data_IF_892523684562
#
_entry.id   IF_892523684562
#
_cell.length_a   1.000
_cell.length_b   1.000
_cell.length_c   1.000
_cell.angle_alpha   90.00
_cell.angle_beta   90.00
_cell.angle_gamma   90.00
#
_symmetry.space_group_name_H-M   'P 1'
#
loop_
_entity.id
_entity.type
_entity.pdbx_description
1 polymer ?
#
# COMPACT_ATOMS: atom_id res chain seq x y z
N UNK A 1 29.75 -1.07 -4.66
CA UNK A 1 28.41 -0.56 -5.06
C UNK A 1 27.73 0.60 -5.46
N UNK A 2 27.16 0.81 -6.52
CA UNK A 2 26.55 2.04 -6.72
C UNK A 2 25.12 1.77 -6.42
N UNK A 3 24.50 2.13 -5.16
CA UNK A 3 22.98 1.87 -5.15
C UNK A 3 22.40 3.41 -4.60
N UNK A 4 22.04 4.35 -5.72
CA UNK A 4 21.41 5.14 -5.67
C UNK A 4 19.68 5.15 -5.64
N UNK A 5 19.04 4.61 -4.95
CA UNK A 5 17.70 5.12 -4.86
C UNK A 5 17.19 5.33 -3.44
N UNK A 6 16.58 6.29 -3.16
CA UNK A 6 16.22 6.86 -1.81
C UNK A 6 14.63 6.98 -1.57
N UNK A 7 13.88 6.61 -2.84
CA UNK A 7 12.05 6.37 -3.14
C UNK A 7 11.95 4.93 -3.86
N UNK A 8 10.66 4.37 -3.33
CA UNK A 8 10.35 3.09 -3.62
C UNK A 8 9.77 2.71 -5.55
N UNK A 9 10.14 2.30 -5.94
CA UNK A 9 9.74 2.29 -7.83
C UNK A 9 8.54 2.49 -8.10
N UNK A 10 7.81 3.21 -8.32
CA UNK A 10 6.54 3.54 -8.57
C UNK A 10 6.43 4.07 -9.91
N UNK A 11 5.71 3.27 -10.80
CA UNK A 11 5.76 3.69 -12.21
C UNK A 11 4.98 2.96 -13.86
N UNK A 12 4.61 3.98 -14.32
CA UNK A 12 3.59 3.38 -15.73
C UNK A 12 4.62 3.32 -16.54
N UNK A 13 4.58 2.43 -17.61
CA UNK A 13 5.42 1.95 -18.68
C UNK A 13 4.59 1.76 -19.76
N UNK A 14 4.54 1.73 -21.34
CA UNK A 14 4.30 1.58 -22.35
C UNK A 14 5.62 0.02 -22.89
N UNK A 15 4.59 -0.76 -23.20
CA UNK A 15 5.43 -2.23 -23.63
C UNK A 15 6.31 -1.90 -24.88
N UNK A 16 7.29 -2.00 -24.87
CA UNK A 16 7.84 -2.09 -26.09
C UNK A 16 8.22 -3.15 -26.45
N UNK A 17 8.58 -4.58 -26.13
CA UNK A 17 9.04 -5.80 -26.83
C UNK A 17 8.54 -6.56 -25.93
N UNK A 18 8.17 -7.92 -26.07
CA UNK A 18 8.01 -8.53 -25.05
C UNK A 18 8.83 -9.66 -25.52
N UNK A 19 9.32 -11.04 -24.45
CA UNK A 19 10.07 -11.64 -24.64
C UNK A 19 9.04 -13.29 -25.16
N UNK A 20 10.05 -14.45 -25.71
CA UNK A 20 9.47 -15.75 -25.79
C UNK A 20 8.72 -16.14 -24.79
N UNK A 21 7.01 -16.66 -25.30
CA UNK A 21 6.12 -16.94 -24.27
C UNK A 21 5.51 -15.63 -23.51
N UNK A 22 5.42 -14.88 -24.03
CA UNK A 22 4.35 -14.19 -23.30
C UNK A 22 3.62 -13.23 -24.88
N UNK A 23 1.97 -14.14 -24.20
CA UNK A 23 0.78 -13.60 -25.07
C UNK A 23 -0.40 -12.95 -24.51
N UNK A 24 0.42 -12.27 -23.31
CA UNK A 24 -0.82 -11.03 -22.17
C UNK A 24 -0.06 -9.70 -22.78
N UNK A 25 0.63 -9.79 -23.09
CA UNK A 25 0.70 -8.17 -23.70
C UNK A 25 1.58 -7.89 -25.15
N UNK A 26 1.29 -6.67 -25.99
CA UNK A 26 1.85 -6.28 -27.09
C UNK A 26 2.41 -5.33 -26.70
N UNK A 27 3.55 -4.92 -27.92
CA UNK A 27 4.02 -3.63 -28.26
C UNK A 27 2.57 -2.30 -27.71
N UNK A 28 3.07 -1.55 -27.25
CA UNK A 28 2.27 -0.22 -26.80
C UNK A 28 1.16 -0.53 -25.96
N UNK A 29 1.08 -1.47 -25.24
CA UNK A 29 0.58 -1.51 -24.04
C UNK A 29 0.81 -0.75 -22.87
N UNK A 30 -0.27 0.00 -22.36
CA UNK A 30 -0.04 0.79 -21.09
C UNK A 30 0.17 -0.22 -19.76
N UNK A 31 0.92 -0.14 -18.90
CA UNK A 31 1.17 -1.64 -18.06
C UNK A 31 1.78 -0.17 -16.87
N UNK A 32 1.37 -1.25 -15.61
CA UNK A 32 1.85 -0.75 -14.25
C UNK A 32 2.91 -1.49 -13.90
N UNK A 33 3.84 -1.58 -13.42
CA UNK A 33 4.85 -2.37 -13.30
C UNK A 33 5.17 -2.26 -11.69
N UNK A 34 4.82 -3.66 -10.68
CA UNK A 34 4.25 -3.57 -9.68
C UNK A 34 5.85 -4.38 -8.98
N UNK A 35 5.86 -4.18 -7.82
CA UNK A 35 7.08 -5.38 -7.04
C UNK A 35 6.83 -6.55 -6.52
N UNK A 36 5.55 -6.65 -6.44
CA UNK A 36 5.16 -8.07 -6.30
C UNK A 36 4.25 -8.44 -7.71
N UNK A 37 4.51 -9.89 -7.61
CA UNK A 37 3.92 -10.24 -9.05
C UNK A 37 2.59 -11.05 -8.89
N UNK A 38 2.23 -11.60 -9.84
CA UNK A 38 0.76 -12.87 -9.95
C UNK A 38 1.17 -13.66 -11.24
N UNK A 39 1.67 -15.19 -10.61
CA UNK A 39 1.98 -16.13 -11.99
C UNK A 39 0.58 -16.44 -12.27
N UNK A 40 -0.30 -16.98 -11.37
CA UNK A 40 -1.70 -17.22 -11.25
C UNK A 40 -1.75 -18.75 -11.42
N UNK A 41 -0.48 -19.58 -11.59
CA UNK A 41 -0.58 -20.35 -11.53
C UNK A 41 -0.42 -21.95 -10.04
N UNK A 42 0.70 -20.85 -9.00
CA UNK A 42 0.85 -21.00 -7.97
C UNK A 42 -0.40 -21.71 -7.02
N UNK A 43 0.13 -22.09 -5.66
CA UNK A 43 -1.31 -22.30 -4.62
C UNK A 43 -1.47 -20.79 -4.16
N UNK A 44 -0.38 -20.04 -3.97
CA UNK A 44 -0.83 -18.72 -3.13
C UNK A 44 -1.56 -17.64 -4.20
N UNK A 45 -2.01 -17.79 -5.54
CA UNK A 45 -2.28 -17.21 -6.82
C UNK A 45 -4.17 -17.61 -6.63
N UNK A 46 -3.78 -19.19 -6.66
CA UNK A 46 -4.94 -19.98 -7.13
C UNK A 46 -5.86 -19.41 -5.84
N UNK A 47 -5.31 -19.20 -4.60
CA UNK A 47 -6.25 -19.01 -3.29
C UNK A 47 -6.76 -17.85 -3.01
N UNK A 48 -8.21 -17.63 -2.57
CA UNK A 48 -8.36 -16.30 -1.83
C UNK A 48 -7.91 -15.68 -1.03
N UNK A 49 -7.20 -16.58 -0.37
CA UNK A 49 -6.36 -16.03 0.99
C UNK A 49 -5.14 -15.04 1.17
N UNK A 50 -4.91 -15.10 -0.28
CA UNK A 50 -3.20 -14.60 -0.22
C UNK A 50 -2.69 -13.77 -1.62
N UNK A 51 -2.25 -12.55 -1.48
CA UNK A 51 -1.67 -12.11 -2.66
C UNK A 51 -0.11 -12.36 -2.79
N UNK A 52 0.83 -13.14 -1.92
CA UNK A 52 2.09 -13.33 -2.20
C UNK A 52 2.08 -14.32 -3.27
N UNK A 53 2.53 -14.12 -4.41
CA UNK A 53 2.81 -15.12 -5.10
C UNK A 53 4.48 -15.83 -4.63
N UNK A 54 4.24 -17.22 -4.60
CA UNK A 54 5.19 -18.44 -4.34
C UNK A 54 6.34 -18.02 -5.44
N UNK A 55 6.57 -17.89 -6.80
CA UNK A 55 7.42 -17.58 -7.85
C UNK A 55 7.46 -16.35 -8.36
N UNK A 56 6.66 -14.95 -7.79
CA UNK A 56 7.06 -13.74 -7.92
C UNK A 56 6.70 -12.81 -6.87
N UNK A 57 6.93 -13.25 -5.22
CA UNK A 57 7.20 -12.77 -4.67
C UNK A 57 7.58 -11.29 -4.26
N UNK A 58 7.88 -11.33 -3.31
CA UNK A 58 9.21 -9.85 -2.97
C UNK A 58 10.72 -10.03 -3.65
N UNK A 59 11.08 -9.80 -4.92
CA UNK A 59 12.01 -9.90 -5.42
C UNK A 59 13.53 -9.09 -4.27
N UNK A 60 14.54 -9.74 -4.09
CA UNK A 60 15.55 -9.12 -3.27
C UNK A 60 17.53 -9.95 -4.14
N UNK A 61 17.21 -10.81 -4.76
CA UNK A 61 18.32 -10.94 -5.37
C UNK A 61 18.84 -9.89 -6.46
N UNK A 62 18.04 -9.07 -7.07
CA UNK A 62 18.10 -8.47 -8.07
C UNK A 62 18.63 -8.47 -9.49
N UNK A 63 18.50 -10.07 -9.77
CA UNK A 63 18.54 -10.56 -10.79
C UNK A 63 17.26 -11.30 -11.80
N UNK A 64 16.93 -11.50 -13.04
CA UNK A 64 15.65 -12.25 -13.62
C UNK A 64 15.33 -13.42 -13.43
N UNK A 65 14.46 -13.96 -13.09
CA UNK A 65 14.06 -15.08 -12.68
C UNK A 65 14.63 -16.29 -13.66
N UNK A 66 14.37 -16.03 -15.23
CA UNK A 66 14.84 -16.66 -15.99
C UNK A 66 16.15 -17.27 -16.68
N UNK A 67 17.54 -16.88 -15.87
CA UNK A 67 18.57 -16.97 -16.30
C UNK A 67 19.51 -16.46 -14.97
N UNK A 68 18.77 -16.06 -13.94
CA UNK A 68 19.38 -15.70 -12.89
C UNK A 68 20.36 -14.37 -13.49
N UNK A 69 20.27 -13.86 -14.24
CA UNK A 69 21.29 -12.71 -14.63
C UNK A 69 20.57 -11.29 -14.54
N UNK A 70 21.43 -10.22 -14.81
CA UNK A 70 21.33 -8.78 -15.12
C UNK A 70 20.39 -8.65 -16.41
N UNK A 71 19.49 -7.34 -16.63
CA UNK A 71 19.47 -6.95 -17.93
C UNK A 71 19.99 -5.55 -17.57
N UNK A 72 21.17 -5.18 -16.77
CA UNK A 72 21.64 -3.67 -16.61
C UNK A 72 23.07 -3.64 -17.20
N UNK A 73 23.80 -2.91 -17.86
CA UNK A 73 24.94 -2.94 -17.57
C UNK A 73 25.66 -1.38 -17.97
N UNK A 74 26.83 -0.88 -17.33
CA UNK A 74 27.50 0.00 -17.38
C UNK A 74 28.90 -0.24 -17.71
N UNK A 75 29.71 -0.22 -19.03
CA UNK A 75 30.99 0.08 -19.12
C UNK A 75 30.72 -1.74 -18.63
N UNK A 76 30.38 -3.05 -19.29
CA UNK A 76 30.16 -3.92 -19.25
C UNK A 76 30.05 -4.37 -17.73
N UNK A 77 30.52 -4.07 -16.71
CA UNK A 77 30.03 -4.28 -15.46
C UNK A 77 28.51 -4.37 -15.18
N UNK A 78 27.81 -5.62 -14.27
CA UNK A 78 26.69 -5.39 -14.19
C UNK A 78 25.95 -5.08 -13.43
N UNK A 79 24.72 -4.51 -13.28
CA UNK A 79 23.93 -3.46 -12.67
C UNK A 79 22.86 -3.95 -12.00
N UNK A 80 23.12 -4.30 -10.95
CA UNK A 80 21.67 -4.97 -9.80
C UNK A 80 20.33 -4.38 -10.20
N UNK A 81 19.19 -5.18 -10.34
CA UNK A 81 17.77 -5.01 -10.61
C UNK A 81 17.26 -4.54 -9.09
N UNK A 82 16.29 -3.74 -9.20
CA UNK A 82 15.63 -3.39 -7.74
C UNK A 82 14.40 -3.60 -7.55
N UNK A 83 13.80 -4.19 -6.65
CA UNK A 83 12.48 -5.06 -6.60
C UNK A 83 11.27 -5.15 -7.64
N UNK A 84 12.14 -5.72 -8.30
CA UNK A 84 11.57 -6.34 -9.79
C UNK A 84 10.96 -5.48 -10.68
N UNK A 85 11.45 -4.42 -10.67
CA UNK A 85 11.11 -3.12 -11.42
C UNK A 85 11.83 -2.01 -12.06
N UNK A 86 12.81 -1.74 -11.11
CA UNK A 86 14.23 -1.09 -11.92
C UNK A 86 13.55 0.48 -12.31
N UNK A 87 12.69 1.07 -12.00
CA UNK A 87 12.07 2.24 -12.31
C UNK A 87 12.83 3.36 -13.03
N UNK A 88 13.73 3.73 -12.42
CA UNK A 88 14.84 4.57 -12.80
C UNK A 88 15.61 4.43 -13.69
N UNK A 89 15.19 3.84 -15.16
CA UNK A 89 15.64 3.87 -16.06
C UNK A 89 14.88 4.31 -17.15
N UNK A 90 15.15 4.78 -18.44
CA UNK A 90 14.04 5.33 -19.35
C UNK A 90 13.40 3.54 -20.02
N UNK A 91 14.13 2.72 -19.91
CA UNK A 91 13.89 1.01 -20.31
C UNK A 91 14.06 0.27 -18.96
N UNK A 92 13.02 -0.79 -19.16
CA UNK A 92 13.77 -1.48 -18.05
C UNK A 92 12.68 -3.06 -18.54
N UNK A 93 13.57 -4.40 -17.77
CA UNK A 93 12.87 -5.82 -17.94
C UNK A 93 12.36 -5.88 -17.24
N UNK A 94 10.71 -6.27 -17.29
CA UNK A 94 10.33 -6.79 -15.52
C UNK A 94 9.68 -8.53 -16.15
N UNK A 95 9.50 -9.15 -15.47
CA UNK A 95 8.83 -10.41 -15.43
C UNK A 95 7.25 -10.27 -15.75
N UNK A 96 6.65 -10.59 -16.74
CA UNK A 96 5.36 -10.08 -17.25
C UNK A 96 3.89 -10.21 -15.77
N UNK A 97 4.59 -11.21 -15.30
CA UNK A 97 3.70 -11.59 -13.78
C UNK A 97 4.07 -10.44 -12.82
N UNK A 98 4.82 -9.39 -13.19
CA UNK A 98 5.12 -7.98 -12.60
C UNK A 98 4.85 -6.63 -13.06
N UNK A 99 3.95 -7.06 -14.48
CA UNK A 99 3.29 -5.77 -15.23
C UNK A 99 2.02 -6.18 -14.92
N UNK A 100 1.12 -4.90 -14.84
CA UNK A 100 -0.22 -5.52 -14.85
C UNK A 100 -0.89 -3.85 -16.17
N UNK A 101 -1.58 -5.06 -17.00
CA UNK A 101 -2.22 -4.24 -18.29
C UNK A 101 -3.30 -2.82 -17.66
N UNK A 102 -3.27 -2.14 -17.87
CA UNK A 102 -4.28 -0.95 -17.71
C UNK A 102 -4.32 -0.37 -18.84
N UNK A 103 -6.18 0.18 -18.92
CA UNK A 103 -6.10 1.08 -20.01
C UNK A 103 -5.36 2.43 -20.88
N UNK A 104 -5.29 2.30 -22.24
CA UNK A 104 -4.44 3.29 -22.81
C UNK A 104 -4.87 4.84 -22.57
N UNK A 105 -6.15 4.56 -21.94
CA UNK A 105 -6.77 5.96 -21.92
C UNK A 105 -6.02 7.08 -20.49
N UNK A 106 -5.86 6.29 -19.49
CA UNK A 106 -5.07 6.33 -17.78
C UNK A 106 -4.33 7.65 -18.02
N UNK A 107 -4.55 8.56 -17.00
CA UNK A 107 -2.69 9.31 -17.39
C UNK A 107 -1.97 8.63 -16.38
N UNK A 108 -0.78 8.05 -17.37
CA UNK A 108 0.38 7.29 -16.72
C UNK A 108 1.25 8.36 -15.20
N UNK A 109 1.15 9.51 -15.90
CA UNK A 109 1.62 10.39 -14.36
C UNK A 109 0.97 10.44 -13.22
N UNK A 110 -0.07 9.58 -13.35
CA UNK A 110 -1.11 9.87 -12.28
C UNK A 110 -1.17 9.00 -11.78
N UNK A 111 -1.50 7.41 -12.33
CA UNK A 111 -1.92 6.05 -11.79
C UNK A 111 -0.25 5.59 -11.61
N UNK A 112 0.37 5.90 -11.94
CA UNK A 112 2.24 5.38 -11.41
C UNK A 112 2.03 5.07 -9.66
N UNK A 113 1.48 5.79 -8.62
CA UNK A 113 1.29 6.38 -7.62
C UNK A 113 0.57 4.72 -7.30
N UNK A 114 -0.28 4.01 -7.79
CA UNK A 114 -1.01 2.72 -7.32
C UNK A 114 -0.25 1.19 -7.63
N UNK A 115 1.09 1.89 -7.90
CA UNK A 115 1.90 0.40 -7.95
C UNK A 115 2.55 0.31 -6.53
N UNK A 116 2.71 1.43 -5.96
CA UNK A 116 3.28 1.05 -4.60
C UNK A 116 2.05 1.78 -3.57
N UNK A 117 2.30 2.63 -2.57
CA UNK A 117 2.16 2.76 -1.41
C UNK A 117 0.40 3.60 -1.07
N UNK A 118 0.55 3.83 -2.45
CA UNK A 118 -1.14 4.59 -2.56
C UNK A 118 -2.13 3.24 -2.79
N UNK A 119 -1.94 2.07 -3.06
CA UNK A 119 -2.59 0.56 -3.43
C UNK A 119 -1.98 -0.01 -1.98
N UNK A 120 -0.83 0.47 -1.35
CA UNK A 120 -0.93 -0.15 -0.04
C UNK A 120 -2.04 -0.12 0.98
N UNK A 121 -1.68 1.11 0.91
CA UNK A 121 -2.81 1.94 2.05
C UNK A 121 -4.10 1.50 1.67
N UNK A 122 -4.29 1.65 0.52
CA UNK A 122 -5.97 1.44 0.44
C UNK A 122 -6.80 0.28 0.53
N UNK A 123 -5.54 -0.70 -0.04
CA UNK A 123 -6.33 -2.21 0.25
C UNK A 123 -5.91 -2.58 1.71
N UNK A 124 -5.25 -2.32 2.54
CA UNK A 124 -5.21 -2.40 4.08
C UNK A 124 -6.59 -1.57 4.57
N UNK A 125 -7.02 -0.87 3.52
CA UNK A 125 -8.08 -0.40 4.52
C UNK A 125 -9.76 -0.97 4.27
N UNK A 126 -9.67 -1.92 2.80
CA UNK A 126 -10.63 -2.20 2.08
C UNK A 126 -10.24 -3.79 2.17
N UNK A 127 -9.29 -4.49 2.21
CA UNK A 127 -9.28 -5.85 2.07
C UNK A 127 -8.50 -6.47 3.51
N UNK A 128 -7.98 -6.18 4.04
CA UNK A 128 -7.31 -6.55 4.95
C UNK A 128 -7.90 -6.60 6.46
N UNK A 129 -8.12 -4.98 6.41
CA UNK A 129 -9.15 -4.56 7.67
C UNK A 129 -10.37 -4.81 7.41
N UNK A 130 -11.04 -4.52 6.07
CA UNK A 130 -12.61 -4.59 5.68
C UNK A 130 -13.25 -3.64 6.78
N UNK A 131 -12.71 -2.38 6.36
CA UNK A 131 -13.23 -1.44 7.79
C UNK A 131 -14.67 -1.22 7.31
N UNK A 132 -15.53 -1.00 8.75
CA UNK A 132 -16.92 -1.25 8.64
C UNK A 132 -17.39 -0.01 9.02
N UNK A 133 -18.54 0.08 8.63
CA UNK A 133 -18.95 1.88 8.21
C UNK A 133 -19.56 2.30 9.95
N UNK A 134 -19.00 3.32 10.07
CA UNK A 134 -19.28 3.62 11.64
C UNK A 134 -18.25 3.78 12.64
N UNK A 135 -17.00 3.03 12.04
CA UNK A 135 -15.78 2.68 12.77
C UNK A 135 -14.61 3.96 13.35
N UNK A 136 -14.61 3.91 14.58
CA UNK A 136 -13.18 4.82 14.82
C UNK A 136 -11.76 3.74 14.02
N UNK A 137 -10.81 4.74 13.33
CA UNK A 137 -10.14 3.97 13.18
C UNK A 137 -8.55 5.10 13.54
N UNK A 138 -6.98 4.50 13.81
CA UNK A 138 -6.24 5.15 14.23
C UNK A 138 -4.87 4.78 13.12
N UNK A 139 -4.49 5.82 12.60
CA UNK A 139 -3.32 5.73 11.63
C UNK A 139 -1.74 6.54 12.28
N UNK A 140 -0.97 5.59 12.91
CA UNK A 140 0.14 5.93 13.12
C UNK A 140 1.00 5.99 11.60
N UNK A 141 1.97 7.51 11.86
CA UNK A 141 2.36 8.11 10.31
C UNK A 141 1.27 8.49 9.15
N UNK A 142 1.72 9.62 8.95
CA UNK A 142 0.63 10.59 8.05
C UNK A 142 1.87 11.12 6.72
N UNK A 143 2.67 9.58 6.49
CA UNK A 143 3.08 9.39 5.01
C UNK A 143 2.09 9.07 4.10
N UNK A 144 2.53 8.68 2.87
CA UNK A 144 2.09 8.41 1.41
C UNK A 144 0.69 7.17 2.00
N UNK A 145 1.31 6.39 2.44
CA UNK A 145 0.51 4.89 2.85
C UNK A 145 -0.16 5.42 3.70
N UNK A 146 -0.04 5.89 5.25
CA UNK A 146 -1.07 6.72 5.77
C UNK A 146 -2.20 7.15 5.98
N UNK A 147 -1.49 8.29 4.50
CA UNK A 147 -2.52 9.17 3.93
C UNK A 147 -3.78 8.24 2.96
N UNK A 148 -3.36 7.32 2.39
CA UNK A 148 -3.74 6.41 1.99
C UNK A 148 -5.01 6.03 2.41
N UNK A 149 -4.22 4.97 3.46
CA UNK A 149 -5.57 4.37 4.65
C UNK A 149 -6.41 5.43 5.15
N UNK A 150 -6.33 6.39 5.52
CA UNK A 150 -7.75 7.56 5.93
C UNK A 150 -8.25 7.76 4.68
N UNK A 151 -7.76 8.01 3.21
CA UNK A 151 -8.38 8.13 2.37
C UNK A 151 -9.39 6.80 2.05
N UNK A 152 -9.01 5.28 2.50
CA UNK A 152 -9.78 4.22 2.52
C UNK A 152 -10.63 4.12 3.50
N UNK A 153 -10.16 4.53 4.46
CA UNK A 153 -11.02 4.48 5.82
C UNK A 153 -12.58 5.17 5.76
N UNK A 154 -12.27 6.70 5.10
CA UNK A 154 -13.11 7.69 4.76
C UNK A 154 -14.30 6.99 3.64
N UNK A 155 -13.92 6.32 2.38
CA UNK A 155 -14.38 5.89 1.91
C UNK A 155 -15.13 4.86 2.19
N UNK A 156 -14.93 4.05 3.21
CA UNK A 156 -15.60 2.48 3.95
C UNK A 156 -16.57 3.65 4.69
N UNK A 157 -16.39 4.78 5.17
CA UNK A 157 -17.50 5.39 5.74
C UNK A 157 -17.24 5.35 7.72
N UNK A 158 -16.19 5.29 8.00
CA UNK A 158 -15.28 5.61 9.11
C UNK A 158 -15.54 6.72 9.60
N UNK A 159 -16.41 6.81 10.98
CA UNK A 159 -16.58 8.14 11.52
C UNK A 159 -15.75 8.88 12.29
N UNK A 160 -14.66 8.66 12.53
CA UNK A 160 -13.95 9.38 13.52
C UNK A 160 -12.39 8.36 12.85
N UNK A 161 -11.63 9.55 12.26
CA UNK A 161 -10.21 9.11 11.90
C UNK A 161 -9.38 10.00 12.34
N UNK A 162 -8.26 8.75 13.49
CA UNK A 162 -7.28 9.76 14.16
C UNK A 162 -6.03 9.63 13.55
N UNK A 163 -5.40 10.30 13.08
CA UNK A 163 -4.18 11.08 12.34
C UNK A 163 -2.72 10.71 13.46
N UNK A 164 -1.97 10.16 13.61
CA UNK A 164 -0.66 10.11 14.56
C UNK A 164 0.46 10.27 14.16
N UNK A 165 1.43 11.71 14.16
CA UNK A 165 2.28 11.94 13.44
C UNK A 165 3.30 13.16 14.12
N UNK A 166 4.43 13.04 14.47
CA UNK A 166 5.23 14.32 15.43
C UNK A 166 5.05 14.98 14.30
N UNK A 167 5.12 15.34 13.11
CA UNK A 167 4.90 16.70 12.18
C UNK A 167 3.86 17.55 12.08
N UNK A 168 3.75 18.49 12.89
CA UNK A 168 2.23 19.11 13.01
C UNK A 168 1.91 20.12 11.35
N UNK A 169 2.60 20.01 11.30
CA UNK A 169 2.47 20.27 9.41
C UNK A 169 1.89 19.52 8.52
N UNK A 170 1.85 18.21 8.53
CA UNK A 170 0.81 17.26 8.23
C UNK A 170 -0.40 17.15 8.32
N UNK A 171 -1.08 17.88 9.69
CA UNK A 171 -2.27 18.13 10.33
C UNK A 171 -3.36 18.33 8.85
N UNK A 172 -2.95 19.62 8.88
CA UNK A 172 -3.93 20.12 7.51
C UNK A 172 -3.71 19.57 6.12
N UNK A 173 -3.09 18.89 5.47
CA UNK A 173 -2.93 17.76 4.55
C UNK A 173 -3.64 16.71 5.06
N UNK A 174 -3.37 16.53 6.12
CA UNK A 174 -4.08 14.85 6.44
C UNK A 174 -6.06 14.67 6.62
N UNK A 175 -6.14 15.96 7.14
CA UNK A 175 -7.45 16.65 6.37
C UNK A 175 -8.51 16.28 5.25
N UNK A 176 -7.88 16.76 4.39
CA UNK A 176 -8.13 16.63 3.48
C UNK A 176 -8.41 14.68 2.52
N UNK A 177 -7.57 14.08 3.36
CA UNK A 177 -7.52 12.86 3.03
C UNK A 177 -8.86 12.08 3.83
N UNK A 178 -9.15 12.59 4.88
CA UNK A 178 -10.13 12.23 5.61
C UNK A 178 -9.85 12.16 7.52
N UNK A 179 -8.96 12.40 7.42
CA UNK A 179 -8.14 12.40 9.08
C UNK A 179 -9.42 13.70 9.87
N UNK A 180 -10.02 13.03 10.79
CA UNK A 180 -11.16 13.97 11.68
C UNK A 180 -10.33 14.59 12.92
N UNK A 181 -9.60 14.27 13.56
CA UNK A 181 -8.63 14.16 14.67
C UNK A 181 -7.08 13.81 14.48
N UNK A 182 -6.21 15.28 14.51
CA UNK A 182 -4.93 14.74 15.05
C UNK A 182 -4.27 14.80 15.67
N UNK A 183 -2.99 13.63 16.43
CA UNK A 183 -2.45 13.88 17.43
C UNK A 183 -1.23 13.98 17.31
N UNK A 184 -0.74 14.70 18.09
CA UNK A 184 1.18 14.69 18.12
C UNK A 184 1.18 13.80 19.46
N UNK A 185 2.11 12.57 19.44
CA UNK A 185 2.85 12.37 20.58
C UNK A 185 3.89 13.39 21.33
N UNK A 186 4.09 14.09 21.09
CA UNK A 186 4.97 14.76 22.16
C UNK A 186 4.42 15.70 22.25
N UNK A 187 2.91 16.52 22.27
CA UNK A 187 2.15 17.35 22.80
C UNK A 187 1.33 16.55 24.15
N UNK A 188 1.81 15.24 24.30
CA UNK A 188 1.65 14.64 25.74
C UNK A 188 2.19 14.38 26.91
N UNK A 189 2.09 14.26 27.89
CA UNK A 189 3.09 13.43 28.85
C UNK A 189 2.59 12.17 28.80
N UNK A 190 1.68 11.42 28.47
CA UNK A 190 0.84 10.26 28.69
C UNK A 190 1.17 9.37 27.28
N UNK A 191 1.63 8.09 27.44
CA UNK A 191 1.80 7.36 25.87
C UNK A 191 0.60 7.68 25.58
N UNK A 192 0.88 7.67 23.56
CA UNK A 192 -0.13 7.80 22.81
C UNK A 192 -1.46 7.08 23.09
N UNK A 193 -0.89 5.94 23.15
CA UNK A 193 -2.17 4.61 23.16
C UNK A 193 -3.19 4.93 23.79
N UNK A 194 -2.79 5.58 25.70
CA UNK A 194 -3.35 5.69 26.16
C UNK A 194 -4.38 6.93 26.31
N UNK A 195 -4.05 7.74 25.68
CA UNK A 195 -4.04 9.24 25.42
C UNK A 195 -5.72 7.94 23.93
N UNK A 196 -5.70 7.50 23.22
CA UNK A 196 -6.10 7.30 22.02
C UNK A 196 -7.51 6.50 22.92
N UNK A 197 -7.09 6.05 23.99
CA UNK A 197 -7.61 4.86 24.49
C UNK A 197 -9.30 5.68 25.56
N UNK A 198 -8.50 6.86 26.41
CA UNK A 198 -9.41 7.76 26.72
C UNK A 198 -10.01 8.60 26.01
N UNK A 199 -9.75 9.24 24.56
CA UNK A 199 -10.69 10.50 23.54
C UNK A 199 -11.67 9.40 23.03
N UNK A 200 -11.39 8.05 23.08
CA UNK A 200 -12.24 6.93 21.91
C UNK A 200 -13.30 6.05 23.31
N UNK A 201 -12.98 6.02 24.00
CA UNK A 201 -13.81 5.24 24.97
C UNK A 201 -13.44 3.77 25.03
N UNK A 202 -12.12 3.55 25.22
CA UNK A 202 -11.65 2.13 25.14
C UNK A 202 -10.38 1.57 23.88
N UNK A 203 -10.37 1.85 22.94
CA UNK A 203 -9.55 2.44 22.03
C UNK A 203 -10.35 2.20 20.64
N UNK A 204 -9.51 1.81 19.43
CA UNK A 204 -10.29 1.99 18.22
C UNK A 204 -10.39 0.96 17.49
N UNK A 205 -11.34 1.28 16.77
CA UNK A 205 -11.91 -0.80 16.03
C UNK A 205 -11.02 -1.09 15.24
N UNK A 206 -10.18 -0.08 14.95
CA UNK A 206 -8.70 -0.39 13.60
C UNK A 206 -7.86 0.46 13.87
N UNK A 207 -6.46 0.08 14.39
CA UNK A 207 -5.22 0.97 14.26
C UNK A 207 -4.33 0.05 12.66
N UNK A 208 -3.50 1.14 12.85
CA UNK A 208 -2.69 1.34 11.06
C UNK A 208 -1.18 1.56 11.65
N UNK A 209 -0.48 0.73 11.41
CA UNK A 209 1.01 0.97 11.79
C UNK A 209 1.57 1.13 10.29
N UNK A 210 1.86 2.66 10.12
CA UNK A 210 2.25 2.91 8.48
C UNK A 210 3.94 3.51 8.58
N UNK A 211 4.47 3.74 9.53
CA UNK A 211 5.80 3.57 9.79
C UNK A 211 7.04 3.48 9.75
N UNK A 212 7.51 1.76 9.98
CA UNK A 212 8.05 0.85 10.09
C UNK A 212 8.68 1.25 11.00
N UNK A 213 8.17 1.10 12.08
CA UNK A 213 9.14 1.29 13.81
C UNK A 213 8.24 0.13 14.41
N UNK A 214 8.83 -1.12 14.68
CA UNK A 214 8.35 -2.26 15.48
C UNK A 214 7.71 -1.66 17.12
N UNK A 215 8.46 -0.99 17.90
CA UNK A 215 7.86 -0.10 19.04
C UNK A 215 6.19 -0.05 18.51
N UNK A 216 6.27 1.23 17.72
CA UNK A 216 4.88 1.44 17.26
C UNK A 216 3.85 0.14 16.81
N UNK A 217 4.31 -1.14 16.62
CA UNK A 217 3.07 -2.07 16.33
C UNK A 217 2.44 -2.44 17.65
N UNK A 218 3.06 -1.87 18.62
CA UNK A 218 2.48 -2.41 19.67
C UNK A 218 1.78 -1.71 20.42
N UNK A 219 2.40 0.00 20.25
CA UNK A 219 1.43 0.98 20.37
C UNK A 219 0.15 0.74 19.76
N UNK A 220 0.27 0.70 18.44
CA UNK A 220 -0.99 -0.16 17.31
C UNK A 220 -2.03 -0.98 18.16
N UNK A 221 -1.14 -1.59 18.40
CA UNK A 221 -2.35 -2.99 19.16
C UNK A 221 -2.78 -2.40 20.75
N UNK A 222 -2.15 -1.64 21.16
CA UNK A 222 -2.37 -1.51 22.72
C UNK A 222 -3.86 -0.47 22.71
N UNK A 223 -3.17 0.73 21.15
CA UNK A 223 -4.40 1.83 20.88
C UNK A 223 -5.73 1.15 20.77
N UNK A 224 -6.22 -0.55 20.32
CA UNK A 224 -7.35 -0.70 19.97
C UNK A 224 -7.90 -1.08 21.27
N UNK A 225 -9.35 -1.38 20.66
CA UNK A 225 -10.67 -1.82 21.90
C UNK A 225 -9.98 -3.19 22.44
N UNK A 226 -10.82 -3.00 23.41
CA UNK A 226 -10.49 -4.27 23.92
C UNK A 226 -11.93 -5.47 23.12
N UNK A 227 -11.37 -6.91 23.05
CA UNK A 227 -12.46 -7.65 22.55
C UNK A 227 -12.35 -7.85 20.89
N UNK A 228 -12.29 -6.58 19.83
CA UNK A 228 -12.85 -7.02 18.45
C UNK A 228 -11.21 -5.96 17.63
N UNK A 229 -10.59 -5.16 18.63
CA UNK A 229 -9.68 -4.09 17.72
C UNK A 229 -8.67 -4.93 16.85
N UNK A 230 -8.95 -4.31 15.64
CA UNK A 230 -7.70 -4.96 14.82
C UNK A 230 -6.06 -4.06 14.41
N UNK A 231 -5.43 -4.33 14.81
CA UNK A 231 -3.78 -3.65 14.13
C UNK A 231 -3.16 -4.54 13.03
N UNK A 232 -3.42 -3.49 12.16
CA UNK A 232 -2.75 -3.36 10.68
C UNK A 232 -1.14 -3.09 10.73
N UNK A 233 -0.35 -3.77 10.41
CA UNK A 233 1.39 -2.70 10.21
C UNK A 233 1.48 -3.51 8.39
N UNK A 234 1.46 -1.90 8.23
CA UNK A 234 2.14 -1.52 6.59
C UNK A 234 3.61 -1.33 6.44
N UNK A 235 4.30 -0.78 7.51
CA UNK A 235 5.80 -0.25 8.04
C UNK A 235 6.45 -1.13 7.08
N UNK A 236 7.57 -0.97 6.64
CA UNK A 236 8.72 -1.83 6.31
C UNK A 236 9.92 -1.54 7.24
N UNK A 237 10.10 -2.06 8.28
CA UNK A 237 11.33 -2.18 9.57
C UNK A 237 12.53 -2.07 9.03
N UNK A 238 13.21 -1.39 9.66
CA UNK A 238 14.96 -1.44 9.24
C UNK A 238 15.40 -2.70 9.93
N UNK A 239 16.52 -2.92 9.33
CA UNK A 239 17.02 -4.15 10.11
C UNK A 239 16.96 -5.19 11.65
N UNK A 240 16.95 -6.13 11.79
CA UNK A 240 16.54 -6.97 12.86
C UNK A 240 15.10 -6.60 13.34
N UNK A 241 13.93 -6.62 12.57
CA UNK A 241 12.74 -6.28 13.18
C UNK A 241 11.76 -7.35 14.12
N UNK A 242 12.42 -7.03 15.23
CA UNK A 242 11.23 -8.04 16.10
C UNK A 242 10.03 -7.14 16.55
N UNK A 243 9.16 -7.68 16.85
CA UNK A 243 8.25 -6.90 17.60
C UNK A 243 7.69 -8.10 18.86
N UNK A 244 7.47 -6.89 20.00
CA UNK A 244 7.05 -7.17 21.41
C UNK A 244 5.59 -7.04 21.93
N UNK A 245 4.85 -8.01 22.43
CA UNK A 245 3.49 -7.46 22.86
C UNK A 245 3.04 -8.31 24.10
N UNK A 246 2.60 -7.52 24.51
CA UNK A 246 2.04 -8.52 26.60
C UNK A 246 0.93 -9.49 25.75
N UNK A 247 1.02 -10.68 26.23
CA UNK A 247 0.34 -11.57 25.91
C UNK A 247 -1.47 -11.83 25.93
N UNK A 248 -1.88 -10.83 27.04
CA UNK A 248 -2.69 -9.96 27.41
C UNK A 248 -3.47 -9.52 26.51
N UNK A 249 -2.68 -8.79 25.65
CA UNK A 249 -3.35 -8.02 24.23
C UNK A 249 -4.03 -9.15 23.42
N UNK A 250 -4.05 -9.73 23.57
CA UNK A 250 -4.63 -11.50 22.47
C UNK A 250 -5.00 -11.87 23.13
N UNK A 251 -5.13 -12.19 24.60
CA UNK A 251 -6.30 -12.98 25.31
C UNK A 251 -7.62 -12.04 25.47
N UNK A 252 -7.41 -11.03 25.53
CA UNK A 252 -8.18 -9.77 25.75
C UNK A 252 -9.09 -9.49 24.07
N UNK A 253 -8.76 -10.40 23.14
CA UNK A 253 -9.68 -10.47 21.54
C UNK A 253 -9.04 -9.83 20.52
N UNK A 254 -7.81 -8.84 21.02
CA UNK A 254 -7.19 -8.34 20.07
C UNK A 254 -6.42 -8.82 18.68
N UNK A 255 -6.43 -8.37 17.33
CA UNK A 255 -6.33 -8.98 16.44
C UNK A 255 -4.61 -8.50 16.01
N UNK A 256 -3.80 -8.75 15.52
CA UNK A 256 -2.94 -8.16 14.93
C UNK A 256 -2.62 -8.92 13.04
N UNK A 257 -2.52 -7.72 12.14
CA UNK A 257 -2.51 -8.45 10.79
C UNK A 257 -1.36 -7.33 10.12
N UNK A 258 -0.60 -8.70 9.02
CA UNK A 258 0.58 -8.23 7.93
C UNK A 258 -0.50 -7.27 7.31
N UNK A 259 -0.01 -6.74 6.51
CA UNK A 259 -0.82 -5.96 5.05
C UNK A 259 0.71 -5.57 3.75
N UNK A 260 1.07 -6.94 3.31
CA UNK A 260 2.07 -6.37 2.09
C UNK A 260 0.86 -6.25 0.96
N UNK A 261 1.36 -4.87 0.17
CA UNK A 261 0.75 -4.57 -0.56
C UNK A 261 -0.86 -4.07 -0.80
N UNK A 262 -1.43 -4.14 0.63
CA UNK A 262 -3.33 -3.50 0.96
C UNK A 262 -3.87 -5.28 0.49
N UNK A 263 -2.82 -6.25 -0.01
CA UNK A 263 -3.64 -7.37 0.02
C UNK A 263 -4.44 -7.80 -1.54
N UNK A 264 -3.51 -7.55 -2.54
CA UNK A 264 -3.89 -6.76 -3.41
C UNK A 264 -3.27 -8.06 -4.23
N UNK A 265 -4.19 -8.56 -5.11
CA UNK A 265 -3.71 -9.79 -6.33
C UNK A 265 -3.31 -8.95 -7.76
N UNK A 266 -2.15 -8.08 -7.56
CA UNK A 266 -1.37 -7.09 -8.69
C UNK A 266 -2.38 -7.45 -10.20
N UNK A 267 -2.12 -8.31 -11.00
CA UNK A 267 -2.59 -8.28 -12.12
C UNK A 267 -4.85 -8.56 -12.14
N UNK A 268 -5.02 -9.50 -11.14
CA UNK A 268 -6.50 -9.56 -10.36
C UNK A 268 -7.02 -7.82 -10.09
N UNK A 269 -6.17 -7.54 -9.65
CA UNK A 269 -7.51 -6.68 -8.87
C UNK A 269 -6.88 -5.01 -9.10
N UNK A 270 -5.72 -4.82 -9.36
CA UNK A 270 -4.96 -3.42 -9.59
C UNK A 270 -6.18 -2.74 -11.03
N UNK A 271 -6.35 -3.27 -11.95
CA UNK A 271 -7.19 -2.77 -13.20
C UNK A 271 -8.54 -2.51 -13.02
N UNK A 272 -8.72 -3.17 -11.94
CA UNK A 272 -10.29 -2.90 -11.20
C UNK A 272 -10.83 -1.32 -10.85
N UNK A 273 -8.95 -1.18 -10.02
CA UNK A 273 -8.42 -0.13 -9.09
C UNK A 273 -8.54 1.60 -10.11
N UNK A 274 -7.56 0.89 -11.34
CA UNK A 274 -7.42 2.16 -11.95
C UNK A 274 -9.02 2.37 -12.59
N UNK A 275 -9.71 1.09 -12.57
CA UNK A 275 -10.84 1.86 -13.72
C UNK A 275 -11.98 2.38 -12.81
N UNK A 276 -12.16 2.20 -11.76
CA UNK A 276 -12.78 3.05 -10.87
C UNK A 276 -11.80 4.70 -10.38
N UNK A 277 -10.83 5.31 -10.52
CA UNK A 277 -10.20 6.49 -10.50
C UNK A 277 -10.56 7.15 -11.75
N UNK A 278 -10.35 6.16 -12.90
CA UNK A 278 -10.95 6.71 -14.33
C UNK A 278 -12.58 7.27 -14.48
N UNK A 279 -13.39 6.21 -13.54
CA UNK A 279 -14.75 6.93 -13.34
C UNK A 279 -15.22 7.90 -12.56
N UNK A 280 -14.22 8.17 -11.53
CA UNK A 280 -14.48 9.12 -10.85
C UNK A 280 -14.00 10.49 -11.38
N UNK A 281 -12.93 10.15 -11.77
CA UNK A 281 -12.56 11.92 -12.55
C UNK A 281 -13.68 11.90 -13.77
N UNK A 282 -14.07 11.04 -14.16
CA UNK A 282 -15.21 11.45 -15.86
C UNK A 282 -16.26 11.90 -14.71
N UNK A 283 -16.56 11.51 -13.48
CA UNK A 283 -17.73 12.26 -13.03
C UNK A 283 -17.75 13.70 -12.44
N UNK A 284 -16.23 13.99 -11.67
CA UNK A 284 -16.05 15.02 -11.58
C UNK A 284 -15.66 16.05 -12.64
N UNK A 285 -15.53 15.88 -13.50
CA UNK A 285 -15.53 16.73 -14.99
C UNK A 285 -16.72 16.71 -15.63
N UNK A 286 -18.13 16.05 -15.37
CA UNK A 286 -18.80 16.42 -16.23
C UNK A 286 -19.48 17.89 -15.44
N UNK A 287 -19.75 18.73 -15.78
CA UNK A 287 -20.76 20.24 -15.47
C UNK A 287 -22.21 19.55 -14.74
N UNK A 288 -22.32 19.66 -13.75
CA UNK A 288 -23.99 19.94 -13.39
C UNK A 288 -24.63 20.54 -14.62
N UNK A 289 -25.16 19.80 -15.64
CA UNK A 289 -26.05 20.67 -16.44
C UNK A 289 -27.47 20.07 -15.38
N UNK A 290 -27.52 21.03 -14.83
CA UNK A 290 -28.67 21.31 -13.95
C UNK A 290 -29.60 22.49 -15.13
N UNK A 291 -31.17 22.08 -15.36
CA UNK A 291 -31.99 22.56 -16.08
C UNK A 291 -32.13 23.41 -17.49
N UNK A 292 -32.38 22.58 -18.41
CA UNK A 292 -33.26 23.16 -19.16
C UNK A 292 -34.40 21.70 -19.75
N UNK A 293 -35.34 22.34 -18.97
CA UNK A 293 -37.14 21.61 -19.29
C UNK A 293 -37.89 22.54 -18.46
#
# INVERSE_FOLDING_TARGET
MHFVLSHWPQCCRIVESVGPGVTEFNEGDHVLTVFIGECKTCRQCKSDKSNTCEVLGLERRGVMHSDQQTRFSIKGKPVYHYCAVSSFSEYTVVHSGCAVKVSSIAPLEKICLLSCGLSAGLGAAWNVADISKGSTVVIFGLGTVGLSVAQGAKVRGASRIIGVDTNPEKCEKAKAFGVTEFLNPNDNNEPVQQVIKRITDGGADYSFECIGDTGMITTALQSCCDGWGLAVTLGVPKLKPEVAAHYGLFLSGRTLKGSLFGGWKPKTDLPSLVNRYLKKVRNTRKPSCGNCA
#
